data_IF_048330088539
#
_entry.id   IF_048330088539
#
_cell.length_a   1.000
_cell.length_b   1.000
_cell.length_c   1.000
_cell.angle_alpha   90.00
_cell.angle_beta   90.00
_cell.angle_gamma   90.00
#
_symmetry.space_group_name_H-M   'P 1'
#
loop_
_entity.id
_entity.type
_entity.pdbx_description
1 polymer ?
#
# COMPACT_ATOMS: atom_id res chain seq x y z
N UNK A 1 101.25 73.85 5.50
CA UNK A 1 102.05 73.83 6.72
C UNK A 1 103.63 73.70 6.05
N UNK A 2 104.40 74.29 6.31
CA UNK A 2 105.75 74.19 5.35
C UNK A 2 106.43 73.97 6.53
N UNK A 3 107.00 72.49 6.93
CA UNK A 3 107.57 72.25 7.80
C UNK A 3 109.25 72.24 7.21
N UNK A 4 110.06 72.59 8.17
CA UNK A 4 111.78 73.47 7.16
C UNK A 4 111.70 72.33 7.16
N UNK A 5 111.75 71.85 6.07
CA UNK A 5 112.78 70.77 5.44
C UNK A 5 114.82 71.08 5.63
N UNK A 6 114.74 70.41 7.00
CA UNK A 6 116.04 69.95 7.28
C UNK A 6 116.92 69.97 5.52
N UNK A 7 117.51 70.49 5.65
CA UNK A 7 118.36 70.36 4.58
C UNK A 7 119.45 68.73 4.63
N UNK A 8 118.34 67.86 4.43
CA UNK A 8 119.60 66.16 3.96
C UNK A 8 119.99 66.26 3.10
N UNK A 9 121.45 65.76 3.24
CA UNK A 9 122.41 65.91 2.47
C UNK A 9 122.42 64.30 1.50
N UNK A 10 122.49 64.27 0.52
CA UNK A 10 122.64 62.96 -0.13
C UNK A 10 122.94 61.70 0.39
N UNK A 11 124.09 62.17 0.70
CA UNK A 11 124.34 60.88 1.52
C UNK A 11 124.17 59.92 2.71
N UNK A 12 123.23 61.11 3.71
CA UNK A 12 122.37 60.88 5.05
C UNK A 12 120.93 60.13 4.70
N UNK A 13 120.74 59.93 3.49
CA UNK A 13 119.30 59.63 2.66
C UNK A 13 118.87 58.28 3.72
N UNK A 14 117.98 57.39 4.56
CA UNK A 14 117.80 56.22 5.16
C UNK A 14 116.71 56.18 5.24
N UNK A 15 116.33 55.09 5.70
CA UNK A 15 115.26 54.25 6.15
C UNK A 15 114.20 55.16 6.99
N UNK A 16 114.86 56.15 7.85
CA UNK A 16 114.24 56.86 8.90
C UNK A 16 113.74 58.12 8.51
N UNK A 17 114.64 58.48 7.57
CA UNK A 17 114.36 59.79 7.01
C UNK A 17 113.42 60.03 5.64
N UNK A 18 113.30 58.80 5.16
CA UNK A 18 112.75 58.06 3.85
C UNK A 18 110.72 58.92 3.67
N UNK A 19 110.15 58.17 4.71
CA UNK A 19 108.47 59.29 4.91
C UNK A 19 108.83 60.94 4.88
N UNK A 20 110.09 61.56 4.97
CA UNK A 20 110.00 62.77 5.14
C UNK A 20 110.85 63.83 3.75
N UNK A 21 111.49 62.46 2.96
CA UNK A 21 111.98 62.72 1.56
C UNK A 21 111.12 62.34 0.96
N UNK A 22 110.30 61.18 0.74
CA UNK A 22 109.63 60.81 -0.92
C UNK A 22 108.20 61.34 -0.66
N UNK A 23 108.05 62.48 -0.53
CA UNK A 23 106.93 63.19 -0.88
C UNK A 23 106.62 63.95 -1.94
N UNK A 24 105.35 64.58 -2.36
CA UNK A 24 105.60 65.56 -2.96
C UNK A 24 106.23 66.83 -2.94
N UNK A 25 106.94 66.99 -3.66
CA UNK A 25 107.82 68.07 -4.29
C UNK A 25 109.38 67.69 -3.21
N UNK A 26 109.62 66.76 -1.93
CA UNK A 26 110.37 66.56 -1.45
C UNK A 26 111.90 66.23 -2.05
N UNK A 27 111.68 65.90 -3.38
CA UNK A 27 113.24 65.15 -4.22
C UNK A 27 113.70 66.11 -4.55
N UNK A 28 112.83 67.78 -4.95
CA UNK A 28 113.23 69.10 -5.56
C UNK A 28 114.94 69.38 -4.94
N UNK A 29 114.77 69.52 -3.67
CA UNK A 29 116.25 70.10 -2.95
C UNK A 29 117.50 69.57 -3.04
N UNK A 30 117.34 67.93 -3.88
CA UNK A 30 118.38 67.12 -3.87
C UNK A 30 118.59 67.73 -5.53
N UNK A 31 117.58 68.05 -6.45
CA UNK A 31 117.97 68.45 -8.03
C UNK A 31 118.43 69.61 -7.78
N UNK A 32 118.28 70.73 -6.87
CA UNK A 32 118.53 71.88 -6.57
C UNK A 32 119.79 71.65 -6.51
N UNK A 33 120.54 70.80 -5.52
CA UNK A 33 121.55 70.72 -5.11
C UNK A 33 122.35 70.27 -5.99
N UNK A 34 122.39 69.49 -6.99
CA UNK A 34 123.29 69.19 -7.65
C UNK A 34 123.23 69.95 -9.29
N UNK A 35 121.95 70.40 -9.12
CA UNK A 35 122.03 71.63 -10.52
C UNK A 35 122.90 72.74 -9.96
N UNK A 36 123.11 73.34 -8.56
CA UNK A 36 123.93 74.31 -8.20
C UNK A 36 125.62 73.74 -8.69
N UNK A 37 126.00 72.45 -7.76
CA UNK A 37 127.23 71.89 -8.17
C UNK A 37 127.70 71.99 -9.54
N UNK A 38 126.56 71.29 -10.73
CA UNK A 38 127.07 71.74 -11.93
C UNK A 38 126.92 72.29 -12.54
N UNK A 39 126.20 73.66 -12.79
CA UNK A 39 126.25 74.88 -13.51
C UNK A 39 127.39 76.01 -12.75
N UNK A 40 127.64 75.52 -11.52
CA UNK A 40 128.75 76.49 -10.96
C UNK A 40 130.19 76.23 -11.52
N UNK A 41 130.47 75.03 -12.75
CA UNK A 41 131.75 75.19 -13.30
C UNK A 41 131.55 75.31 -14.41
N UNK A 42 131.66 75.64 -15.07
CA UNK A 42 131.67 75.97 -16.84
C UNK A 42 132.93 75.38 -17.02
N UNK A 43 133.47 74.02 -17.23
CA UNK A 43 134.86 73.91 -17.85
C UNK A 43 135.34 74.10 -19.31
N UNK A 44 136.46 74.43 -19.87
CA UNK A 44 136.69 74.75 -21.43
C UNK A 44 137.13 73.36 -21.82
N UNK A 45 135.89 73.63 -22.78
CA UNK A 45 135.69 72.33 -24.28
C UNK A 45 136.87 71.92 -25.20
N UNK A 46 137.65 73.31 -25.36
CA UNK A 46 138.96 73.19 -26.29
C UNK A 46 139.82 72.25 -25.44
N UNK A 47 140.04 72.23 -24.36
CA UNK A 47 140.77 71.36 -23.73
C UNK A 47 140.82 69.71 -23.45
N UNK A 48 141.52 68.94 -23.25
CA UNK A 48 141.33 67.84 -22.48
C UNK A 48 140.90 67.49 -21.14
N UNK A 49 141.21 68.07 -20.80
CA UNK A 49 141.34 68.50 -18.97
C UNK A 49 139.79 68.81 -18.62
N UNK A 50 139.25 70.09 -19.50
CA UNK A 50 137.53 70.82 -19.21
C UNK A 50 137.08 69.75 -19.75
N UNK A 51 137.24 68.95 -20.86
CA UNK A 51 135.96 67.70 -21.65
C UNK A 51 136.29 66.37 -20.17
N UNK A 52 137.26 65.77 -19.77
CA UNK A 52 137.31 65.07 -18.35
C UNK A 52 136.29 65.85 -17.36
N UNK A 53 136.44 66.91 -17.17
CA UNK A 53 135.79 67.58 -15.98
C UNK A 53 134.36 67.41 -16.33
N UNK A 54 133.31 67.98 -17.50
CA UNK A 54 132.30 67.60 -17.98
C UNK A 54 131.95 66.27 -17.63
N UNK A 55 132.47 65.33 -18.11
CA UNK A 55 132.01 63.77 -17.84
C UNK A 55 132.24 63.73 -16.20
N UNK A 56 133.43 64.15 -15.59
CA UNK A 56 133.43 64.02 -13.87
C UNK A 56 131.82 64.51 -13.44
N UNK A 57 131.73 65.62 -14.21
CA UNK A 57 130.22 66.13 -13.31
C UNK A 57 128.94 65.44 -14.02
N UNK A 58 128.97 64.75 -15.31
CA UNK A 58 127.90 64.73 -15.25
C UNK A 58 127.71 62.72 -14.92
N UNK A 59 129.08 62.16 -14.19
CA UNK A 59 129.24 61.28 -13.75
C UNK A 59 128.76 61.47 -12.24
N UNK A 60 128.61 62.36 -11.41
CA UNK A 60 128.35 62.78 -10.29
C UNK A 60 127.04 63.18 -10.26
N UNK A 61 126.20 63.81 -11.74
CA UNK A 61 124.81 63.83 -11.55
C UNK A 61 124.08 62.13 -11.32
N UNK A 62 124.50 61.50 -12.69
CA UNK A 62 124.30 60.05 -12.60
C UNK A 62 124.23 59.46 -11.14
N UNK A 63 125.66 59.64 -10.30
CA UNK A 63 125.74 58.89 -9.02
C UNK A 63 124.52 59.47 -7.92
N UNK A 64 124.53 61.09 -7.99
CA UNK A 64 123.68 61.67 -7.25
C UNK A 64 121.91 61.06 -7.27
N UNK A 65 121.76 60.64 -8.85
CA UNK A 65 120.63 60.21 -8.73
C UNK A 65 120.16 58.73 -8.72
N UNK A 66 121.36 57.83 -8.81
CA UNK A 66 120.96 56.30 -8.41
C UNK A 66 121.11 56.55 -6.60
N UNK A 67 122.16 57.65 -6.15
CA UNK A 67 121.39 57.52 -4.36
C UNK A 67 120.62 58.15 -3.78
N UNK A 68 119.79 58.95 -4.78
CA UNK A 68 118.57 59.38 -4.03
C UNK A 68 117.08 58.34 -4.30
N UNK A 69 117.42 57.81 -6.01
CA UNK A 69 116.60 56.25 -6.59
C UNK A 69 116.68 55.61 -5.81
N UNK A 70 117.36 55.03 -5.32
CA UNK A 70 117.31 53.30 -5.28
C UNK A 70 117.00 53.52 -3.31
N UNK A 71 117.13 53.94 -2.58
CA UNK A 71 116.03 54.00 -1.12
C UNK A 71 114.79 54.34 -1.34
N UNK A 72 114.64 55.13 -2.03
CA UNK A 72 112.78 55.88 -2.51
C UNK A 72 112.36 54.56 -3.59
N UNK A 73 112.90 54.03 -4.30
CA UNK A 73 112.52 52.55 -4.69
C UNK A 73 111.93 51.53 -3.68
N UNK A 74 113.16 50.57 -2.40
CA UNK A 74 113.08 50.45 -1.48
C UNK A 74 111.79 50.82 -0.34
N UNK A 75 111.76 52.30 -0.12
CA UNK A 75 110.76 52.57 0.81
C UNK A 75 109.01 52.33 -0.21
N UNK A 76 109.20 52.48 -1.06
CA UNK A 76 108.00 52.69 -2.46
C UNK A 76 107.63 50.80 -2.12
N UNK A 77 108.72 50.06 -2.11
CA UNK A 77 108.31 48.57 -2.08
C UNK A 77 107.79 48.37 -0.49
N UNK A 78 108.62 48.53 0.10
CA UNK A 78 107.80 48.85 1.40
C UNK A 78 106.42 49.08 1.99
N UNK A 79 106.46 50.32 1.46
CA UNK A 79 105.27 50.91 1.41
C UNK A 79 104.16 49.66 1.11
N UNK A 80 104.18 49.27 0.02
CA UNK A 80 103.40 48.74 -0.97
C UNK A 80 103.36 47.36 0.13
N UNK A 81 103.94 46.53 0.32
CA UNK A 81 103.85 45.04 1.08
C UNK A 81 102.80 45.18 2.82
N UNK A 82 103.04 46.99 3.13
CA UNK A 82 102.62 46.83 4.53
C UNK A 82 101.00 46.79 4.48
N UNK A 83 99.98 47.44 3.38
CA UNK A 83 98.72 46.84 3.36
C UNK A 83 98.66 45.51 3.41
N UNK A 84 99.22 44.65 3.09
CA UNK A 84 99.03 43.00 2.41
C UNK A 84 99.02 42.14 3.98
N UNK A 85 100.39 42.62 4.44
CA UNK A 85 100.83 42.83 6.10
C UNK A 85 99.51 42.61 7.16
N UNK A 86 99.05 43.91 7.09
CA UNK A 86 97.73 44.53 8.24
C UNK A 86 96.71 43.42 7.39
N UNK A 87 96.15 43.51 5.96
CA UNK A 87 95.15 42.77 6.11
C UNK A 87 95.27 41.10 6.42
N UNK A 88 96.05 40.50 6.36
CA UNK A 88 96.71 39.39 6.78
C UNK A 88 96.39 39.72 8.24
N UNK A 89 96.80 40.06 9.00
CA UNK A 89 96.87 39.72 10.60
C UNK A 89 95.14 40.49 11.31
N UNK A 90 94.77 41.54 10.33
CA UNK A 90 93.43 41.72 10.38
C UNK A 90 92.47 40.54 10.17
N UNK A 91 92.36 39.90 9.19
CA UNK A 91 91.58 38.81 8.93
C UNK A 91 91.89 37.65 9.90
N UNK A 92 93.50 37.19 10.15
CA UNK A 92 93.85 36.19 11.22
C UNK A 92 92.86 36.40 12.88
N UNK A 93 93.17 38.03 13.27
CA UNK A 93 92.48 38.49 14.25
C UNK A 93 90.99 38.46 14.08
N UNK A 94 90.04 38.53 13.32
CA UNK A 94 88.42 38.75 13.24
C UNK A 94 88.18 37.14 12.95
N UNK A 95 89.11 36.42 12.49
CA UNK A 95 88.36 34.69 12.43
C UNK A 95 88.87 34.09 13.81
N UNK A 96 89.91 34.61 14.70
CA UNK A 96 89.87 34.27 15.68
C UNK A 96 89.14 34.83 17.04
N UNK A 97 88.50 35.75 16.70
CA UNK A 97 87.96 36.29 17.36
C UNK A 97 86.26 36.15 17.47
N UNK A 98 85.89 35.80 16.24
CA UNK A 98 84.67 34.97 15.87
C UNK A 98 84.23 33.64 16.19
N UNK A 99 85.62 32.78 16.22
CA UNK A 99 85.77 31.67 16.59
C UNK A 99 85.88 31.42 18.38
N UNK A 100 86.46 32.60 18.69
CA UNK A 100 86.34 32.30 20.49
C UNK A 100 85.19 32.86 20.92
N UNK A 101 84.25 33.84 20.22
CA UNK A 101 82.89 34.15 20.18
C UNK A 101 82.06 33.19 20.34
N UNK A 102 81.91 32.27 18.95
CA UNK A 102 81.53 31.02 19.17
C UNK A 102 81.45 29.69 19.73
N UNK A 103 82.78 29.49 20.44
CA UNK A 103 83.50 28.84 21.59
C UNK A 103 82.61 28.85 22.74
N UNK A 104 82.68 30.17 23.16
CA UNK A 104 82.21 31.32 24.74
C UNK A 104 81.06 30.82 24.81
N UNK A 105 79.77 31.16 23.29
CA UNK A 105 78.13 30.84 23.28
C UNK A 105 78.20 29.39 23.04
N UNK A 106 78.87 28.47 22.81
CA UNK A 106 78.83 26.97 22.50
C UNK A 106 78.11 26.23 23.62
N UNK A 107 78.54 26.55 24.73
CA UNK A 107 77.89 26.17 26.04
C UNK A 107 76.41 26.21 26.37
N UNK A 108 76.06 27.66 26.08
CA UNK A 108 74.70 28.38 26.14
C UNK A 108 73.64 27.78 24.64
N UNK A 109 74.16 27.76 23.73
CA UNK A 109 73.35 27.06 22.61
C UNK A 109 72.91 25.73 23.05
N UNK A 110 74.20 24.58 23.20
CA UNK A 110 73.62 23.46 23.67
C UNK A 110 72.77 23.32 24.25
N UNK A 111 73.00 23.88 25.91
CA UNK A 111 71.78 23.95 26.72
C UNK A 111 70.36 24.46 26.37
N UNK A 112 70.35 25.65 25.43
CA UNK A 112 69.23 26.24 24.95
C UNK A 112 68.44 24.94 23.53
N UNK A 113 69.31 24.32 23.07
CA UNK A 113 69.32 22.94 22.22
C UNK A 113 68.48 22.14 23.40
N UNK A 114 68.93 21.65 24.30
CA UNK A 114 69.07 20.65 25.24
C UNK A 114 67.64 20.50 25.52
N UNK A 115 67.55 22.20 25.99
CA UNK A 115 66.18 22.69 26.97
C UNK A 115 64.76 22.62 25.90
N UNK A 116 64.95 22.88 24.81
CA UNK A 116 63.87 23.20 23.83
C UNK A 116 63.34 21.34 23.65
N UNK A 117 64.35 20.79 23.20
CA UNK A 117 64.05 19.71 23.34
C UNK A 117 63.89 18.57 24.22
N UNK A 118 63.63 19.55 25.44
CA UNK A 118 63.44 18.35 26.74
C UNK A 118 61.68 19.11 26.72
N UNK A 119 61.87 20.13 26.35
CA UNK A 119 60.07 20.80 26.39
C UNK A 119 59.39 20.18 25.43
N UNK A 120 59.88 20.04 23.94
CA UNK A 120 59.41 19.39 23.24
C UNK A 120 59.12 17.87 23.24
N UNK A 121 59.65 17.20 24.08
CA UNK A 121 59.56 15.87 24.40
C UNK A 121 58.12 16.05 25.57
N UNK A 122 57.99 16.63 26.17
CA UNK A 122 57.08 16.73 27.36
C UNK A 122 55.81 17.34 26.62
N UNK A 123 55.42 18.20 25.99
CA UNK A 123 54.47 18.81 25.24
C UNK A 123 54.05 17.46 23.65
N UNK A 124 54.90 16.63 23.28
CA UNK A 124 54.72 15.94 22.28
C UNK A 124 53.62 14.63 23.31
N UNK A 125 54.37 14.21 24.36
CA UNK A 125 53.50 12.96 25.32
C UNK A 125 52.57 13.39 25.86
N UNK A 126 52.16 14.88 26.17
CA UNK A 126 51.12 15.52 26.68
C UNK A 126 49.65 15.43 25.45
N UNK A 127 50.57 16.15 24.21
CA UNK A 127 49.69 16.02 22.96
C UNK A 127 49.49 14.69 22.92
N UNK A 128 49.95 14.23 22.90
CA UNK A 128 49.86 12.01 22.00
C UNK A 128 48.69 11.79 23.37
N UNK A 129 48.42 11.82 24.59
CA UNK A 129 47.86 11.45 25.88
C UNK A 129 46.11 12.15 25.05
N UNK A 130 46.28 13.23 24.59
CA UNK A 130 44.93 14.19 24.31
C UNK A 130 44.58 13.38 22.78
N UNK A 131 45.39 13.13 21.77
CA UNK A 131 45.30 12.51 20.64
C UNK A 131 44.37 10.75 21.23
N UNK A 132 45.07 10.22 22.14
CA UNK A 132 44.44 9.04 22.27
C UNK A 132 42.88 8.77 22.90
N UNK A 133 42.60 9.97 23.35
CA UNK A 133 41.46 10.42 23.71
C UNK A 133 39.96 10.91 22.81
N UNK A 134 40.93 10.80 21.54
CA UNK A 134 40.28 12.16 20.33
C UNK A 134 39.54 11.07 19.41
N UNK A 135 38.81 11.34 18.91
CA UNK A 135 37.65 10.54 17.90
C UNK A 135 37.28 9.10 18.51
N UNK A 136 36.96 9.52 19.31
CA UNK A 136 36.85 7.60 20.04
C UNK A 136 35.14 6.80 19.20
N UNK A 137 34.54 7.97 18.96
CA UNK A 137 32.71 7.15 18.44
C UNK A 137 33.22 6.55 17.35
N UNK A 138 33.96 6.13 16.41
CA UNK A 138 34.53 5.30 15.09
C UNK A 138 34.90 4.33 15.43
N UNK A 139 35.46 3.70 17.07
CA UNK A 139 36.64 3.14 17.00
C UNK A 139 35.37 1.66 17.98
N UNK A 140 35.92 0.84 18.29
CA UNK A 140 35.45 -0.40 18.41
C UNK A 140 35.72 -0.82 19.12
N UNK A 141 35.63 -1.82 20.34
CA UNK A 141 35.76 -1.90 21.82
C UNK A 141 37.34 -2.28 21.87
N UNK A 142 37.82 -2.97 21.17
CA UNK A 142 39.24 -3.80 20.66
C UNK A 142 40.26 -2.37 20.78
N UNK A 143 40.29 -1.57 19.87
CA UNK A 143 40.84 -0.44 19.52
C UNK A 143 40.58 0.39 20.95
N UNK A 144 39.41 0.57 21.30
CA UNK A 144 39.54 1.70 22.50
C UNK A 144 40.18 1.08 23.83
N UNK A 145 40.57 -0.29 23.91
CA UNK A 145 40.65 -1.30 24.96
C UNK A 145 42.25 -0.95 24.83
N UNK A 146 42.89 -0.98 23.78
CA UNK A 146 44.03 -0.93 22.87
C UNK A 146 44.77 0.42 23.31
N UNK A 147 44.14 1.36 22.77
CA UNK A 147 44.18 3.03 23.18
C UNK A 147 44.26 3.49 24.82
N UNK A 148 43.26 2.74 25.78
CA UNK A 148 43.32 2.52 27.11
C UNK A 148 44.77 1.96 27.47
N UNK A 149 44.96 1.22 27.45
CA UNK A 149 46.53 0.41 27.62
C UNK A 149 47.42 1.10 27.57
N UNK A 150 47.60 1.99 26.12
CA UNK A 150 48.47 2.85 26.04
C UNK A 150 49.06 3.62 26.46
N UNK A 151 47.68 4.27 26.71
CA UNK A 151 47.30 5.46 27.93
C UNK A 151 47.89 5.53 29.02
N UNK A 152 47.62 3.96 29.74
CA UNK A 152 47.71 3.52 31.05
C UNK A 152 49.09 3.13 31.21
N UNK A 153 50.09 2.88 30.53
CA UNK A 153 51.67 2.91 30.33
C UNK A 153 52.36 4.50 30.48
N UNK A 154 52.01 5.07 30.32
CA UNK A 154 52.50 6.52 30.46
C UNK A 154 52.67 6.66 31.61
N UNK A 155 54.21 6.51 32.50
CA UNK A 155 54.39 6.39 34.01
C UNK A 155 55.31 8.15 34.19
N UNK A 156 54.30 8.63 35.41
CA UNK A 156 53.85 10.09 35.63
C UNK A 156 54.94 9.87 36.53
N UNK A 157 55.22 10.68 37.12
CA UNK A 157 56.97 11.11 37.89
C UNK A 157 57.50 12.18 38.12
N UNK A 158 58.73 12.27 39.09
CA UNK A 158 59.93 13.30 38.49
C UNK A 158 60.43 13.92 37.11
N UNK A 159 60.01 12.70 36.42
CA UNK A 159 60.86 12.69 34.80
C UNK A 159 60.34 14.10 34.18
N UNK A 160 58.91 14.10 34.39
CA UNK A 160 58.09 15.25 33.90
C UNK A 160 58.21 16.90 34.52
N UNK A 161 58.77 16.90 35.79
CA UNK A 161 58.96 18.14 36.27
C UNK A 161 58.40 19.10 36.29
N UNK A 162 57.98 20.79 35.81
CA UNK A 162 57.46 21.34 35.50
C UNK A 162 56.35 20.66 35.29
N UNK A 163 56.30 19.86 34.25
CA UNK A 163 55.02 19.10 33.38
C UNK A 163 54.04 17.82 33.78
N UNK A 164 54.69 17.78 35.16
CA UNK A 164 54.00 16.55 35.36
C UNK A 164 52.15 16.24 36.33
N UNK A 165 51.68 17.89 36.78
CA UNK A 165 50.81 18.38 37.05
C UNK A 165 49.69 18.31 35.68
N UNK A 166 50.55 18.85 34.76
CA UNK A 166 49.61 18.85 33.20
C UNK A 166 49.52 17.92 32.64
N UNK A 167 50.49 17.12 32.60
CA UNK A 167 50.70 15.32 32.20
C UNK A 167 49.23 14.35 33.23
N UNK A 168 49.55 14.41 34.24
CA UNK A 168 48.33 13.63 35.49
C UNK A 168 46.71 14.24 35.17
N UNK A 169 46.75 15.51 34.93
CA UNK A 169 45.10 15.88 34.43
C UNK A 169 44.82 15.32 33.01
N UNK A 170 45.79 15.54 32.25
CA UNK A 170 45.77 15.02 30.76
C UNK A 170 45.47 13.69 30.75
N UNK A 171 46.38 13.10 31.50
CA UNK A 171 45.95 11.66 31.46
C UNK A 171 44.87 10.79 31.76
N UNK A 172 44.55 11.53 32.95
CA UNK A 172 43.47 10.94 34.01
C UNK A 172 41.86 11.63 33.28
N UNK A 173 41.66 12.85 32.62
CA UNK A 173 40.62 13.38 31.85
C UNK A 173 40.19 11.98 30.76
N UNK A 174 41.85 12.17 29.78
CA UNK A 174 42.04 10.92 29.09
C UNK A 174 41.42 9.80 28.96
N UNK A 175 41.85 8.87 29.94
CA UNK A 175 41.50 7.48 30.80
C UNK A 175 39.73 7.65 30.60
N UNK A 176 39.53 8.55 31.51
CA UNK A 176 38.31 8.82 32.18
C UNK A 176 37.21 8.64 30.93
N UNK A 177 37.49 9.65 29.70
CA UNK A 177 37.26 9.81 28.28
C UNK A 177 36.95 8.40 27.45
N UNK A 178 37.94 7.57 27.30
CA UNK A 178 38.49 6.07 27.23
C UNK A 178 37.68 5.28 27.55
N UNK A 179 37.72 5.12 28.70
CA UNK A 179 37.09 4.23 29.77
C UNK A 179 35.41 4.69 29.66
N UNK A 180 34.62 5.83 29.44
CA UNK A 180 33.25 6.11 29.14
C UNK A 180 33.28 5.85 27.70
N UNK A 181 33.99 5.79 27.18
CA UNK A 181 33.65 5.44 25.63
C UNK A 181 33.50 3.89 25.16
N UNK A 182 34.51 3.05 25.92
CA UNK A 182 34.84 1.18 26.12
C UNK A 182 33.13 1.06 26.69
N UNK A 183 32.92 1.78 27.89
CA UNK A 183 31.40 1.15 28.51
C UNK A 183 30.62 1.47 27.10
N UNK A 184 30.39 2.70 26.94
CA UNK A 184 29.42 2.78 26.05
C UNK A 184 29.34 1.96 24.65
N UNK A 185 30.30 1.72 24.06
CA UNK A 185 30.45 0.28 23.08
C UNK A 185 30.54 -0.87 23.48
N UNK A 186 30.70 -1.08 24.21
CA UNK A 186 30.17 -2.47 24.73
C UNK A 186 28.71 -2.44 24.96
N UNK A 187 28.17 -1.49 26.05
CA UNK A 187 26.53 -1.55 26.01
C UNK A 187 25.54 -1.63 24.31
N UNK A 188 26.03 -0.83 23.55
CA UNK A 188 26.09 -1.04 22.48
C UNK A 188 25.97 -1.96 21.56
N UNK A 189 27.37 -2.71 22.08
CA UNK A 189 27.41 -3.98 21.18
C UNK A 189 26.62 -4.73 21.93
N UNK A 190 25.98 -4.93 23.18
CA UNK A 190 25.48 -6.08 23.78
C UNK A 190 23.91 -5.94 23.54
N UNK A 191 23.50 -4.56 23.47
CA UNK A 191 21.80 -4.13 22.77
C UNK A 191 21.81 -5.04 21.16
N UNK A 192 23.18 -4.79 20.38
CA UNK A 192 22.75 -5.35 19.11
C UNK A 192 22.92 -6.67 19.20
N UNK A 193 23.43 -7.67 19.99
CA UNK A 193 23.82 -8.72 19.74
C UNK A 193 22.11 -9.76 20.78
N UNK A 194 21.34 -8.62 21.69
CA UNK A 194 20.19 -8.82 22.06
C UNK A 194 19.27 -8.83 20.94
N UNK A 195 19.01 -7.77 20.70
CA UNK A 195 18.02 -7.49 19.58
C UNK A 195 18.52 -8.37 18.33
N UNK A 196 19.26 -9.03 18.16
CA UNK A 196 19.55 -10.02 16.62
C UNK A 196 19.08 -11.20 17.15
N UNK A 197 19.42 -11.93 18.88
CA UNK A 197 18.43 -12.80 19.29
C UNK A 197 17.12 -13.03 19.20
N UNK A 198 16.62 -11.56 19.68
CA UNK A 198 14.82 -10.96 19.47
C UNK A 198 14.51 -11.46 18.52
N UNK A 199 15.56 -10.90 17.19
CA UNK A 199 15.18 -11.23 16.16
C UNK A 199 14.78 -12.34 15.43
N UNK A 200 16.04 -13.39 15.76
CA UNK A 200 16.06 -14.77 15.56
C UNK A 200 14.74 -15.63 16.23
N UNK A 201 14.31 -14.87 17.75
CA UNK A 201 13.28 -15.78 18.38
C UNK A 201 12.35 -15.54 17.93
N UNK A 202 11.72 -14.16 16.86
CA UNK A 202 10.62 -13.54 16.45
C UNK A 202 10.42 -14.23 15.12
N UNK A 203 11.71 -14.82 14.32
CA UNK A 203 11.38 -15.34 13.42
C UNK A 203 11.25 -16.64 13.40
N UNK A 204 11.62 -17.51 14.36
CA UNK A 204 11.59 -18.67 14.58
C UNK A 204 9.79 -19.05 15.10
N UNK A 205 9.13 -18.14 15.94
CA UNK A 205 8.07 -18.19 16.27
C UNK A 205 7.24 -18.05 15.12
N UNK A 206 7.42 -16.79 14.53
CA UNK A 206 6.33 -16.93 12.89
C UNK A 206 6.58 -17.91 12.27
N UNK A 207 7.28 -18.62 12.18
CA UNK A 207 7.93 -19.37 11.31
C UNK A 207 6.82 -20.91 11.66
N UNK A 208 6.85 -21.42 13.18
CA UNK A 208 5.83 -22.08 14.13
C UNK A 208 4.47 -21.91 14.54
N UNK A 209 4.23 -20.24 14.17
CA UNK A 209 2.76 -20.02 14.19
C UNK A 209 2.23 -20.29 12.62
N UNK A 210 3.33 -19.94 11.79
CA UNK A 210 2.89 -20.30 10.11
C UNK A 210 2.03 -22.17 9.80
N UNK A 211 3.40 -22.64 10.66
CA UNK A 211 3.43 -24.28 10.21
C UNK A 211 1.80 -24.65 11.20
N UNK A 212 1.85 -24.10 12.46
CA UNK A 212 0.15 -23.93 13.11
C UNK A 212 -0.78 -23.85 12.33
N UNK A 213 -1.20 -22.69 11.67
CA UNK A 213 -2.04 -22.23 10.65
C UNK A 213 -2.26 -22.80 9.55
N UNK A 214 -1.10 -23.22 9.01
CA UNK A 214 -1.67 -24.54 7.97
C UNK A 214 -1.84 -25.94 8.61
N UNK A 215 -1.58 -26.47 9.30
CA UNK A 215 -2.08 -27.22 10.24
C UNK A 215 -3.30 -27.24 10.31
N UNK A 216 -3.83 -26.10 11.15
CA UNK A 216 -5.15 -26.07 11.71
C UNK A 216 -5.94 -25.71 9.97
N UNK A 217 -5.79 -24.87 9.46
CA UNK A 217 -6.25 -24.91 8.14
C UNK A 217 -6.56 -26.19 7.47
N UNK A 218 -5.20 -27.66 7.21
CA UNK A 218 -5.72 -28.31 6.76
C UNK A 218 -6.59 -29.05 7.55
N UNK A 219 -6.83 -29.44 8.94
CA UNK A 219 -7.67 -29.90 9.63
C UNK A 219 -8.67 -28.96 9.66
N UNK A 220 -9.33 -27.98 9.22
CA UNK A 220 -10.78 -27.46 9.39
C UNK A 220 -10.89 -27.93 7.60
N UNK A 221 -9.87 -27.61 6.86
CA UNK A 221 -10.34 -28.48 5.03
C UNK A 221 -10.60 -29.83 5.60
N UNK A 222 -10.05 -30.56 6.09
CA UNK A 222 -10.55 -31.80 5.79
C UNK A 222 -12.14 -32.24 6.27
N UNK A 223 -11.85 -31.51 7.55
CA UNK A 223 -13.29 -31.68 8.40
C UNK A 223 -14.53 -30.78 7.31
N UNK A 224 -14.24 -29.76 6.30
CA UNK A 224 -15.33 -29.66 5.75
C UNK A 224 -15.34 -30.50 4.79
N UNK A 225 -14.40 -30.75 4.30
CA UNK A 225 -14.61 -32.09 2.99
C UNK A 225 -15.61 -33.13 3.67
N UNK A 226 -15.52 -33.84 4.89
CA UNK A 226 -16.18 -34.56 5.33
C UNK A 226 -17.25 -33.89 5.74
N UNK A 227 -17.50 -32.95 6.31
CA UNK A 227 -19.16 -32.37 6.52
C UNK A 227 -19.63 -32.57 5.23
N UNK A 228 -19.35 -31.94 3.97
CA UNK A 228 -19.95 -31.84 2.82
C UNK A 228 -20.00 -33.45 2.43
N UNK A 229 -19.46 -34.22 2.38
CA UNK A 229 -19.63 -35.47 1.85
C UNK A 229 -20.21 -36.22 2.66
N UNK A 230 -20.67 -36.01 3.80
CA UNK A 230 -21.87 -36.50 4.87
C UNK A 230 -23.36 -35.33 4.29
N UNK A 231 -22.94 -34.35 4.08
CA UNK A 231 -24.57 -33.48 3.63
C UNK A 231 -24.57 -33.90 2.35
N UNK A 232 -23.87 -34.52 1.50
CA UNK A 232 -23.95 -34.85 0.02
C UNK A 232 -24.89 -36.39 0.31
N UNK A 233 -24.18 -37.12 1.10
CA UNK A 233 -24.67 -38.22 1.06
C UNK A 233 -25.82 -38.65 1.72
N UNK A 234 -26.60 -37.54 2.87
CA UNK A 234 -27.69 -37.26 3.75
C UNK A 234 -28.84 -36.90 2.53
N UNK A 235 -28.29 -35.85 1.60
CA UNK A 235 -29.25 -35.57 0.37
C UNK A 235 -29.08 -36.50 -0.50
N UNK A 236 -28.24 -37.78 -0.94
CA UNK A 236 -28.52 -38.26 -1.63
C UNK A 236 -29.31 -39.65 -1.15
N UNK A 237 -29.50 -39.80 -0.03
CA UNK A 237 -30.41 -40.70 0.82
C UNK A 237 -31.92 -40.35 0.72
N UNK A 238 -32.23 -39.01 0.90
CA UNK A 238 -33.40 -38.42 0.76
C UNK A 238 -33.85 -37.84 -0.03
N UNK A 239 -33.27 -38.00 -1.57
CA UNK A 239 -33.56 -38.03 -2.35
C UNK A 239 -33.97 -39.43 -3.15
N UNK A 240 -33.01 -40.59 -2.99
CA UNK A 240 -33.26 -41.73 -3.07
C UNK A 240 -34.86 -42.14 -2.34
N UNK A 241 -34.50 -41.73 -1.10
CA UNK A 241 -36.65 -41.86 0.17
C UNK A 241 -37.41 -41.74 -0.98
N UNK A 242 -37.07 -40.30 -1.08
CA UNK A 242 -38.46 -39.19 -1.69
C UNK A 242 -38.66 -40.10 -3.24
N UNK A 243 -37.20 -40.78 -4.14
CA UNK A 243 -37.57 -40.75 -5.44
C UNK A 243 -38.58 -42.46 -4.99
N UNK A 244 -38.06 -43.05 -3.70
CA UNK A 244 -38.93 -44.86 -3.03
C UNK A 244 -40.68 -43.89 -3.51
N UNK A 245 -40.79 -43.20 -2.04
CA UNK A 245 -42.06 -42.18 -2.13
C UNK A 245 -42.55 -41.84 -3.09
N UNK A 246 -41.91 -41.31 -4.34
CA UNK A 246 -42.35 -40.64 -5.68
C UNK A 246 -42.84 -42.08 -6.46
N UNK A 247 -42.15 -42.84 -6.41
CA UNK A 247 -42.62 -44.05 -6.81
C UNK A 247 -43.41 -45.15 -6.74
N UNK A 248 -43.70 -44.91 -5.06
CA UNK A 248 -44.85 -45.52 -4.36
C UNK A 248 -46.06 -45.08 -4.71
N UNK A 249 -45.76 -43.61 -4.73
CA UNK A 249 -47.37 -43.05 -4.81
C UNK A 249 -47.69 -42.76 -6.19
N UNK A 250 -46.77 -43.39 -7.19
CA UNK A 250 -46.78 -43.22 -8.65
C UNK A 250 -47.88 -44.35 -8.97
N UNK A 251 -47.03 -45.21 -8.32
CA UNK A 251 -47.74 -47.01 -8.05
C UNK A 251 -49.09 -46.97 -7.87
N UNK A 252 -49.46 -46.39 -6.43
CA UNK A 252 -50.53 -46.11 -5.72
C UNK A 252 -51.86 -45.46 -6.75
N UNK A 253 -51.13 -44.27 -7.61
CA UNK A 253 -52.34 -43.66 -8.47
C UNK A 253 -52.38 -44.54 -9.90
N UNK A 254 -51.42 -45.48 -10.34
CA UNK A 254 -51.53 -46.20 -11.33
C UNK A 254 -52.27 -47.12 -10.52
N UNK A 255 -52.54 -47.97 -10.04
CA UNK A 255 -53.34 -49.07 -9.06
C UNK A 255 -54.89 -48.29 -8.84
N UNK A 256 -54.96 -47.39 -8.14
CA UNK A 256 -55.97 -45.91 -8.24
C UNK A 256 -56.64 -45.58 -9.25
N UNK A 257 -55.86 -45.38 -10.47
CA UNK A 257 -56.57 -44.77 -11.86
C UNK A 257 -56.86 -46.17 -12.52
N UNK A 258 -55.82 -47.69 -12.18
CA UNK A 258 -56.82 -48.63 -13.18
C UNK A 258 -57.65 -49.22 -12.04
N UNK A 259 -58.04 -48.90 -10.69
CA UNK A 259 -58.98 -49.65 -9.86
C UNK A 259 -60.51 -48.50 -10.64
N UNK A 260 -60.29 -46.77 -10.53
CA UNK A 260 -61.10 -46.38 -11.12
C UNK A 260 -61.40 -46.75 -12.68
N UNK A 261 -60.92 -46.90 -13.11
CA UNK A 261 -60.58 -47.29 -14.57
C UNK A 261 -61.78 -48.62 -15.06
N UNK A 262 -61.35 -49.77 -14.01
CA UNK A 262 -61.93 -50.97 -13.67
C UNK A 262 -63.52 -50.67 -13.44
N UNK A 263 -63.51 -49.76 -12.28
CA UNK A 263 -65.21 -49.13 -12.18
C UNK A 263 -65.58 -48.63 -12.94
N UNK A 264 -64.66 -47.45 -13.63
CA UNK A 264 -65.79 -47.19 -14.83
C UNK A 264 -65.79 -47.97 -15.77
N UNK A 265 -65.27 -48.79 -16.21
CA UNK A 265 -65.96 -50.19 -16.91
C UNK A 265 -66.84 -50.79 -16.65
N UNK A 266 -66.74 -51.05 -15.03
CA UNK A 266 -67.94 -52.01 -14.52
C UNK A 266 -69.32 -51.11 -14.40
N UNK A 267 -68.93 -49.84 -14.32
CA UNK A 267 -69.96 -49.26 -14.16
C UNK A 267 -70.57 -48.77 -15.83
N UNK A 268 -70.09 -48.61 -16.19
CA UNK A 268 -70.30 -48.38 -18.29
C UNK A 268 -71.14 -49.46 -18.59
N UNK A 269 -70.10 -50.97 -18.44
CA UNK A 269 -70.72 -51.76 -18.29
C UNK A 269 -72.64 -52.30 -17.81
N UNK A 270 -72.39 -51.76 -16.36
CA UNK A 270 -73.55 -51.96 -15.72
C UNK A 270 -74.44 -50.72 -16.39
N UNK A 271 -74.06 -49.57 -16.97
CA UNK A 271 -75.12 -49.11 -17.50
C UNK A 271 -75.21 -49.53 -18.92
N UNK A 272 -74.12 -50.19 -19.56
CA UNK A 272 -74.80 -50.52 -20.88
C UNK A 272 -75.43 -51.90 -20.51
N UNK A 273 -75.26 -52.41 -19.27
CA UNK A 273 -76.40 -53.60 -19.19
C UNK A 273 -78.05 -53.00 -18.49
N UNK A 274 -77.52 -52.52 -18.01
CA UNK A 274 -79.15 -51.58 -17.39
C UNK A 274 -79.44 -50.67 -18.94
N UNK A 275 -78.79 -49.83 -19.89
CA UNK A 275 -79.34 -49.21 -21.20
C UNK A 275 -79.37 -50.63 -22.05
N UNK A 276 -79.44 -51.75 -22.49
CA UNK A 276 -79.63 -52.67 -23.35
C UNK A 276 -80.73 -53.38 -22.35
N UNK A 277 -80.74 -53.17 -21.35
CA UNK A 277 -81.82 -53.88 -20.49
C UNK A 277 -82.76 -52.79 -20.39
N UNK A 278 -82.95 -51.76 -20.31
CA UNK A 278 -83.83 -50.26 -20.87
C UNK A 278 -84.32 -50.43 -22.03
N UNK A 279 -83.31 -50.52 -22.82
CA UNK A 279 -83.58 -50.67 -24.73
C UNK A 279 -84.15 -52.43 -25.16
N UNK A 280 -84.08 -53.06 -24.49
CA UNK A 280 -84.68 -54.37 -24.74
C UNK A 280 -85.97 -54.30 -24.25
N UNK A 281 -86.40 -53.98 -22.77
CA UNK A 281 -87.79 -53.91 -22.43
C UNK A 281 -88.41 -52.23 -23.12
N UNK A 282 -87.63 -51.24 -23.26
CA UNK A 282 -88.20 -50.49 -24.21
C UNK A 282 -88.33 -50.54 -25.66
N UNK A 283 -87.80 -51.59 -26.44
CA UNK A 283 -88.07 -52.08 -27.67
C UNK A 283 -89.63 -53.42 -27.46
N UNK A 284 -89.10 -53.96 -26.31
CA UNK A 284 -90.63 -54.65 -26.20
C UNK A 284 -91.54 -54.21 -25.76
N UNK A 285 -91.27 -52.77 -24.78
CA UNK A 285 -92.89 -52.02 -24.50
C UNK A 285 -93.46 -51.33 -26.02
N UNK A 286 -92.40 -51.13 -26.98
CA UNK A 286 -92.30 -50.10 -27.93
C UNK A 286 -93.66 -51.57 -29.66
N UNK A 287 -92.73 -52.89 -29.47
CA UNK A 287 -93.36 -53.60 -29.85
C UNK A 287 -94.69 -54.24 -29.59
N UNK A 288 -94.70 -54.09 -27.93
CA UNK A 288 -95.70 -54.55 -27.26
C UNK A 288 -97.76 -53.16 -27.68
N UNK A 289 -96.74 -51.80 -27.19
CA UNK A 289 -97.34 -51.03 -27.69
C UNK A 289 -97.93 -50.80 -29.58
N UNK A 290 -96.66 -51.08 -30.05
CA UNK A 290 -97.29 -51.10 -31.53
C UNK A 290 -98.29 -52.03 -31.59
N UNK A 291 -98.26 -53.60 -31.35
CA UNK A 291 -99.18 -54.53 -31.51
C UNK A 291 -100.85 -54.27 -30.86
N UNK A 292 -100.84 -53.06 -29.46
CA UNK A 292 -101.94 -52.96 -29.36
C UNK A 292 -102.37 -51.82 -29.88
N UNK A 293 -101.74 -50.90 -30.51
CA UNK A 293 -101.78 -49.84 -31.09
C UNK A 293 -102.99 -50.00 -32.66
N UNK A 294 -101.93 -51.10 -32.95
CA UNK A 294 -102.31 -51.59 -34.50
C UNK A 294 -103.87 -52.69 -34.18
N UNK A 295 -103.54 -53.42 -33.09
CA UNK A 295 -105.18 -53.86 -32.62
C UNK A 295 -105.86 -53.00 -32.56
N UNK A 296 -106.02 -51.93 -31.42
CA UNK A 296 -107.05 -50.83 -31.54
C UNK A 296 -107.24 -50.36 -32.40
N UNK A 297 -106.60 -49.84 -33.31
CA UNK A 297 -106.89 -49.54 -34.64
C UNK A 297 -107.89 -49.80 -35.67
N UNK A 298 -107.33 -51.16 -35.82
CA UNK A 298 -108.01 -52.06 -36.34
C UNK A 298 -109.69 -52.28 -35.60
N UNK A 299 -109.86 -52.45 -34.39
CA UNK A 299 -111.06 -52.85 -33.59
C UNK A 299 -111.63 -51.14 -33.34
N UNK A 300 -111.26 -49.97 -33.68
CA UNK A 300 -112.10 -49.24 -33.92
C UNK A 300 -112.46 -48.51 -34.91
N UNK A 301 -111.73 -48.82 -36.17
CA UNK A 301 -111.98 -48.57 -37.01
C UNK A 301 -113.16 -49.66 -37.85
N UNK A 302 -113.32 -50.79 -37.31
CA UNK A 302 -114.28 -51.80 -38.07
C UNK A 302 -115.74 -51.30 -36.99
N UNK A 303 -115.29 -50.90 -35.58
CA UNK A 303 -116.51 -50.52 -35.08
C UNK A 303 -117.13 -49.19 -35.48
N UNK A 304 -116.38 -48.31 -35.71
CA UNK A 304 -117.16 -46.86 -36.03
C UNK A 304 -117.91 -47.44 -37.67
N UNK A 305 -117.84 -47.86 -38.37
CA UNK A 305 -117.91 -48.28 -39.58
C UNK A 305 -119.34 -49.16 -39.48
N UNK A 306 -119.44 -50.13 -38.20
CA UNK A 306 -121.29 -50.71 -38.13
C UNK A 306 -121.70 -49.41 -37.18
N UNK A 307 -121.36 -48.55 -36.12
CA UNK A 307 -122.23 -47.73 -35.82
C UNK A 307 -122.61 -46.61 -36.60
N UNK A 308 -122.11 -46.12 -37.72
CA UNK A 308 -122.39 -44.82 -38.18
C UNK A 308 -123.48 -45.43 -39.55
N UNK A 309 -123.15 -47.10 -39.84
CA UNK A 309 -124.69 -47.43 -40.47
C UNK A 309 -125.55 -47.41 -39.71
N UNK A 310 -125.48 -47.69 -38.69
CA UNK A 310 -126.56 -47.90 -37.42
C UNK A 310 -127.57 -46.58 -37.33
N UNK A 311 -126.39 -45.72 -37.60
CA UNK A 311 -127.02 -44.62 -36.85
C UNK A 311 -127.71 -43.84 -37.55
N UNK A 312 -127.32 -43.89 -38.61
CA UNK A 312 -127.74 -43.40 -40.14
C UNK A 312 -130.03 -43.90 -40.35
N UNK A 313 -129.64 -45.47 -39.86
CA UNK A 313 -131.00 -46.07 -39.47
C UNK A 313 -132.01 -45.70 -38.45
N UNK A 314 -131.25 -44.85 -37.28
CA UNK A 314 -131.93 -45.28 -35.84
C UNK A 314 -132.32 -43.43 -35.74
N UNK A 315 -131.81 -42.72 -36.44
CA UNK A 315 -131.72 -41.30 -37.00
C UNK A 315 -133.12 -40.79 -37.42
N UNK A 316 -133.97 -41.73 -38.34
CA UNK A 316 -134.48 -41.57 -39.06
C UNK A 316 -136.05 -42.15 -38.55
N UNK A 317 -136.06 -43.08 -37.26
CA UNK A 317 -137.41 -44.12 -36.91
C UNK A 317 -138.10 -43.15 -35.60
N UNK A 318 -137.35 -42.57 -35.17
CA UNK A 318 -138.25 -42.40 -33.64
C UNK A 318 -138.25 -40.61 -33.25
N UNK A 319 -138.40 -39.71 -33.91
CA UNK A 319 -139.06 -38.40 -33.66
C UNK A 319 -140.22 -38.97 -33.98
N UNK A 320 -140.90 -39.74 -34.40
CA UNK A 320 -142.27 -40.15 -34.81
C UNK A 320 -143.28 -40.35 -33.41
N UNK A 321 -141.95 -41.02 -32.69
CA UNK A 321 -142.65 -41.96 -31.77
C UNK A 321 -142.97 -41.09 -30.47
N UNK A 322 -142.31 -39.94 -29.64
CA UNK A 322 -142.50 -39.62 -28.82
C UNK A 322 -143.36 -37.98 -28.46
N UNK A 323 -143.60 -37.76 -29.96
CA UNK A 323 -144.71 -36.63 -30.00
C UNK A 323 -146.15 -37.15 -29.65
N UNK A 324 -146.15 -38.74 -29.53
CA UNK A 324 -147.19 -39.36 -29.27
C UNK A 324 -147.86 -40.03 -27.77
N UNK A 325 -146.86 -40.34 -26.96
CA UNK A 325 -147.18 -40.33 -25.68
C UNK A 325 -147.35 -39.35 -24.39
N UNK A 326 -146.39 -38.29 -25.00
CA UNK A 326 -146.90 -36.86 -24.14
C UNK A 326 -148.47 -36.29 -24.45
N UNK A 327 -149.50 -36.92 -25.10
CA UNK A 327 -150.49 -36.81 -25.30
C UNK A 327 -151.73 -37.68 -24.17
N UNK A 328 -151.14 -38.77 -23.79
CA UNK A 328 -152.12 -40.30 -23.56
C UNK A 328 -152.33 -39.96 -21.84
N UNK A 329 -151.13 -39.53 -21.37
CA UNK A 329 -151.04 -39.50 -19.88
C UNK A 329 -152.07 -38.52 -19.24
N UNK A 330 -152.09 -37.48 -20.06
CA UNK A 330 -152.79 -36.23 -19.55
C UNK A 330 -154.18 -36.82 -19.44
N UNK A 331 -154.48 -37.52 -20.27
CA UNK A 331 -156.43 -37.70 -20.46
C UNK A 331 -156.54 -38.78 -19.86
N UNK A 332 -155.58 -39.75 -19.04
CA UNK A 332 -155.90 -40.57 -17.60
C UNK A 332 -156.44 -40.28 -16.73
N UNK A 333 -155.40 -38.94 -16.42
CA UNK A 333 -155.55 -38.56 -15.06
C UNK A 333 -156.98 -37.76 -15.00
N UNK A 334 -157.64 -37.69 -16.26
CA UNK A 334 -158.54 -36.07 -15.86
C UNK A 334 -159.82 -36.96 -15.78
N UNK A 335 -159.71 -38.16 -16.23
CA UNK A 335 -160.58 -39.51 -15.85
C UNK A 335 -161.00 -39.70 -14.20
N UNK A 336 -159.82 -40.26 -14.34
CA UNK A 336 -159.98 -40.40 -12.67
C UNK A 336 -160.24 -39.43 -11.64
N UNK A 337 -159.81 -38.21 -11.62
CA UNK A 337 -160.45 -37.55 -11.03
C UNK A 337 -162.06 -37.30 -10.91
N UNK A 338 -162.73 -37.06 -12.07
CA UNK A 338 -163.68 -37.13 -12.68
C UNK A 338 -164.69 -38.07 -11.74
N UNK A 339 -164.31 -39.43 -11.62
CA UNK A 339 -164.93 -40.78 -11.06
C UNK A 339 -164.94 -40.50 -9.47
N UNK A 340 -163.73 -40.20 -9.12
CA UNK A 340 -163.89 -39.67 -7.95
C UNK A 340 -165.24 -38.71 -7.19
N UNK A 341 -165.23 -37.67 -7.73
CA UNK A 341 -166.11 -37.08 -7.99
C UNK A 341 -167.89 -37.56 -8.25
N UNK A 342 -167.89 -38.08 -8.70
CA UNK A 342 -169.22 -38.71 -9.06
C UNK A 342 -169.42 -40.03 -7.98
N UNK A 343 -168.85 -40.55 -7.73
CA UNK A 343 -168.62 -41.25 -6.29
C UNK A 343 -169.34 -40.62 -4.72
N UNK A 344 -168.18 -39.63 -4.74
CA UNK A 344 -168.77 -38.68 -3.85
C UNK A 344 -170.31 -38.13 -3.63
N UNK A 345 -170.89 -37.87 -5.01
CA UNK A 345 -172.19 -36.77 -4.86
C UNK A 345 -173.25 -38.63 -4.85
N UNK A 346 -173.19 -39.96 -5.41
CA UNK A 346 -173.47 -40.92 -5.00
C UNK A 346 -173.80 -41.49 -3.33
N UNK A 347 -173.02 -40.73 -2.26
CA UNK A 347 -173.84 -41.20 -1.16
C UNK A 347 -174.74 -40.31 -0.69
N UNK A 348 -175.48 -39.53 -1.44
CA UNK A 348 -176.46 -38.40 -1.08
C UNK A 348 -178.36 -39.19 -2.16
N UNK A 349 -178.14 -40.25 -1.65
CA UNK A 349 -179.46 -41.21 -2.44
C UNK A 349 -179.82 -40.62 -3.76
N UNK A 350 -178.73 -40.85 -5.02
CA UNK A 350 -179.08 -40.16 -5.94
C UNK A 350 -178.10 -41.10 -7.00
N UNK A 351 -179.32 -41.09 -8.51
CA UNK A 351 -178.91 -42.35 -9.53
C UNK A 351 -177.55 -41.91 -9.98
N UNK A 352 -176.82 -43.11 -10.42
CA UNK A 352 -175.48 -42.55 -11.11
C UNK A 352 -175.61 -42.02 -12.23
N UNK A 353 -176.66 -42.17 -13.14
CA UNK A 353 -176.81 -41.22 -14.31
C UNK A 353 -176.78 -39.73 -14.07
N UNK A 354 -177.55 -39.48 -13.06
CA UNK A 354 -178.29 -37.91 -12.26
C UNK A 354 -176.41 -37.23 -11.83
N UNK A 355 -175.38 -38.25 -11.13
CA UNK A 355 -174.30 -37.87 -10.41
C UNK A 355 -173.34 -37.88 -11.53
N UNK A 356 -173.34 -38.59 -12.60
CA UNK A 356 -172.54 -38.44 -14.03
C UNK A 356 -173.03 -36.83 -14.65
N UNK A 357 -174.06 -36.68 -14.72
CA UNK A 357 -174.79 -35.51 -15.58
C UNK A 357 -174.16 -34.10 -14.59
N UNK A 358 -174.10 -33.85 -13.52
CA UNK A 358 -173.55 -33.01 -12.67
C UNK A 358 -172.14 -33.00 -12.73
N UNK A 359 -171.32 -33.99 -12.61
CA UNK A 359 -169.85 -33.52 -12.99
C UNK A 359 -169.17 -33.63 -14.05
N UNK A 360 -170.43 -34.16 -14.95
CA UNK A 360 -169.76 -33.52 -16.74
C UNK A 360 -169.88 -31.88 -16.91
N UNK A 361 -171.45 -31.35 -16.20
CA UNK A 361 -171.44 -29.93 -16.77
C UNK A 361 -170.31 -28.99 -15.89
N UNK A 362 -170.04 -29.70 -14.59
CA UNK A 362 -169.15 -28.93 -13.28
C UNK A 362 -168.33 -28.87 -14.08
N UNK A 363 -167.58 -30.01 -14.78
CA UNK A 363 -166.08 -30.11 -15.87
C UNK A 363 -166.32 -29.30 -17.38
N UNK A 364 -167.15 -28.88 -17.60
CA UNK A 364 -167.78 -28.08 -18.62
C UNK A 364 -167.85 -26.62 -18.60
N UNK A 365 -167.66 -26.27 -16.85
CA UNK A 365 -167.78 -24.97 -16.70
C UNK A 365 -169.34 -24.20 -16.67
N UNK A 366 -170.37 -25.24 -17.15
CA UNK A 366 -171.44 -24.76 -17.45
C UNK A 366 -172.42 -24.52 -16.20
N UNK A 367 -172.03 -24.67 -15.01
CA UNK A 367 -172.41 -24.52 -13.58
C UNK A 367 -171.48 -23.18 -12.83
N UNK A 368 -172.29 -21.70 -12.64
CA UNK A 368 -171.17 -20.70 -12.63
C UNK A 368 -170.43 -20.56 -11.27
N UNK A 369 -169.37 -20.59 -10.59
CA UNK A 369 -168.58 -20.35 -9.43
C UNK A 369 -168.35 -21.70 -8.55
N UNK A 370 -168.19 -23.06 -9.54
CA UNK A 370 -167.70 -24.25 -9.49
C UNK A 370 -166.73 -25.10 -10.37
N UNK A 371 -165.91 -25.15 -9.89
CA UNK A 371 -164.85 -25.94 -10.95
C UNK A 371 -164.00 -26.93 -10.40
N UNK A 372 -163.47 -28.27 -11.73
CA UNK A 372 -162.93 -29.25 -11.01
C UNK A 372 -161.59 -28.89 -10.71
N UNK A 373 -160.16 -29.54 -10.23
CA UNK A 373 -159.62 -29.26 -10.88
C UNK A 373 -158.25 -30.57 -11.23
N UNK A 374 -158.27 -31.13 -12.16
CA UNK A 374 -157.12 -31.96 -12.63
C UNK A 374 -155.85 -32.51 -12.32
#
# INVERSE_FOLDING_TARGET
MSAQQKLIKIEEISEANAPAIYVAGGLQQFINLVKGEVEGEVPDLTTRKGRERIASLAAKVSKSKTAVEKPGRDYLRRLKEMPKVVEAELREFVTKMDALRDETRRPLTEWETAEDARIDRHNDAINRMKDLAAELGTLDAEQLQARLSELSAFQLGEAWEEFEAEAARTKEASLNALQAALVARQKHDAEQAELARLRREAEERAEQDRIRAAQEAAVEAERQRVAQEQQAAREAAARREQELLDQAAAQEREAENQRLQLKLQAEQAERARIQAEADRVAAEQRMEQERQDAARRQEEAAEQARLEERRRADAAAAEILRQQEARERDQAHKAKVMGEAKTALMSLNITEELARAIVLKIARREVPNITINF
#
